data_IF_973042271802
#
_entry.id   IF_973042271802
#
_cell.length_a   1.000
_cell.length_b   1.000
_cell.length_c   1.000
_cell.angle_alpha   90.00
_cell.angle_beta   90.00
_cell.angle_gamma   90.00
#
_symmetry.space_group_name_H-M   'P 1'
#
loop_
_entity.id
_entity.type
_entity.pdbx_description
1 polymer ?
#
# COMPACT_ATOMS: atom_id res chain seq x y z
N UNK A 1 -16.46 21.05 -22.65
CA UNK A 1 -15.73 19.78 -22.80
C UNK A 1 -14.86 19.59 -21.33
N UNK A 2 -14.21 20.05 -20.52
CA UNK A 2 -13.22 19.87 -19.82
C UNK A 2 -13.95 18.86 -18.42
N UNK A 3 -15.11 19.20 -17.93
CA UNK A 3 -16.14 18.67 -16.98
C UNK A 3 -16.16 17.44 -17.17
N UNK A 4 -16.89 17.09 -18.69
CA UNK A 4 -17.10 15.55 -19.30
C UNK A 4 -16.10 14.70 -18.91
N UNK A 5 -14.52 15.29 -19.12
CA UNK A 5 -13.35 14.25 -19.32
C UNK A 5 -13.07 13.68 -16.98
N UNK A 6 -13.59 14.61 -16.72
CA UNK A 6 -13.34 14.70 -15.38
C UNK A 6 -14.49 13.35 -14.62
N UNK A 7 -15.12 14.16 -15.29
CA UNK A 7 -16.62 12.72 -14.81
C UNK A 7 -16.06 11.71 -15.08
N UNK A 8 -15.96 11.82 -16.40
CA UNK A 8 -15.52 10.26 -17.53
C UNK A 8 -14.34 9.01 -16.22
N UNK A 9 -13.32 9.93 -15.62
CA UNK A 9 -12.21 9.54 -14.89
C UNK A 9 -12.67 9.47 -13.59
N UNK A 10 -13.59 9.66 -12.82
CA UNK A 10 -13.96 9.80 -11.25
C UNK A 10 -14.89 8.42 -11.89
N UNK A 11 -15.77 8.32 -13.13
CA UNK A 11 -16.35 7.33 -13.21
C UNK A 11 -16.02 5.73 -13.84
N UNK A 12 -14.82 5.74 -14.33
CA UNK A 12 -13.91 4.83 -14.28
C UNK A 12 -13.56 4.45 -12.81
N UNK A 13 -13.01 5.55 -12.37
CA UNK A 13 -12.60 4.62 -10.85
C UNK A 13 -13.13 4.27 -9.90
N UNK A 14 -14.53 4.86 -10.11
CA UNK A 14 -15.54 4.18 -8.84
C UNK A 14 -16.50 3.12 -9.13
N UNK A 15 -16.40 2.73 -10.67
CA UNK A 15 -17.25 1.69 -11.46
C UNK A 15 -16.08 0.35 -11.17
N UNK A 16 -14.68 0.69 -11.21
CA UNK A 16 -13.62 -0.36 -11.18
C UNK A 16 -13.88 -0.70 -9.40
N UNK A 17 -13.98 -0.11 -8.69
CA UNK A 17 -13.92 -0.58 -7.13
C UNK A 17 -15.16 -0.51 -7.03
N UNK A 18 -16.67 -0.47 -7.40
CA UNK A 18 -17.78 -1.07 -6.88
C UNK A 18 -18.08 -2.35 -7.54
N UNK A 19 -17.37 -2.68 -8.88
CA UNK A 19 -17.40 -3.85 -9.51
C UNK A 19 -16.47 -5.04 -9.04
N UNK A 20 -15.10 -4.57 -8.18
CA UNK A 20 -14.80 -5.55 -7.51
C UNK A 20 -15.13 -5.49 -6.02
N UNK A 21 -16.09 -4.70 -5.49
CA UNK A 21 -16.34 -4.79 -4.38
C UNK A 21 -18.05 -5.64 -4.43
N UNK A 22 -18.18 -5.56 -5.65
CA UNK A 22 -19.92 -6.58 -5.52
C UNK A 22 -19.30 -8.04 -5.80
N UNK A 23 -18.09 -8.16 -6.49
CA UNK A 23 -17.76 -9.44 -6.86
C UNK A 23 -17.15 -9.95 -5.79
N UNK A 24 -16.39 -9.28 -4.67
CA UNK A 24 -16.26 -10.07 -3.44
C UNK A 24 -17.17 -10.44 -2.65
N UNK A 25 -18.39 -9.72 -2.53
CA UNK A 25 -19.67 -10.06 -1.75
C UNK A 25 -20.10 -10.75 -2.43
N UNK A 26 -20.40 -11.64 -3.70
CA UNK A 26 -20.70 -12.22 -4.23
C UNK A 26 -19.81 -13.82 -4.89
N UNK A 27 -18.68 -13.01 -4.52
CA UNK A 27 -17.76 -14.65 -4.12
C UNK A 27 -16.90 -14.80 -3.14
N UNK A 28 -17.52 -14.47 -1.83
CA UNK A 28 -16.37 -14.46 -0.83
C UNK A 28 -15.17 -15.49 -0.47
N UNK A 29 -15.23 -16.54 -1.16
CA UNK A 29 -14.37 -17.85 -1.05
C UNK A 29 -13.32 -16.96 -2.23
N UNK A 30 -13.24 -16.09 -2.71
CA UNK A 30 -12.07 -15.62 -4.20
C UNK A 30 -11.24 -14.31 -3.46
N UNK A 31 -10.73 -14.70 -2.47
CA UNK A 31 -10.42 -13.31 -1.77
C UNK A 31 -8.70 -12.99 -2.27
N UNK A 32 -7.96 -13.59 -3.09
CA UNK A 32 -6.67 -13.68 -3.17
C UNK A 32 -5.86 -14.18 -2.53
N UNK A 33 -4.68 -12.67 -2.02
CA UNK A 33 -3.64 -13.02 -0.95
C UNK A 33 -4.31 -12.59 0.31
N UNK A 34 -5.39 -12.24 0.45
CA UNK A 34 -5.65 -11.46 1.70
C UNK A 34 -6.44 -12.30 2.96
N UNK A 35 -6.51 -13.76 2.37
CA UNK A 35 -6.58 -14.49 3.41
C UNK A 35 -5.15 -14.86 4.16
N UNK A 36 -3.87 -14.31 3.61
CA UNK A 36 -2.41 -14.86 3.78
C UNK A 36 -2.13 -13.69 4.85
N UNK A 37 -2.60 -12.89 4.67
CA UNK A 37 -2.24 -11.23 6.01
C UNK A 37 -3.47 -11.68 6.97
N UNK A 38 -4.79 -12.16 6.75
CA UNK A 38 -5.69 -12.51 8.29
C UNK A 38 -5.11 -13.44 9.07
N UNK A 39 -4.22 -14.77 8.09
CA UNK A 39 -3.69 -15.79 9.07
C UNK A 39 -2.86 -15.32 9.28
N UNK A 40 -2.19 -14.81 8.80
CA UNK A 40 -0.42 -13.75 9.93
C UNK A 40 -0.77 -12.78 10.71
N UNK A 41 -1.72 -12.07 10.77
CA UNK A 41 -2.34 -11.14 11.81
C UNK A 41 -3.11 -11.94 13.00
N UNK A 42 -3.84 -13.38 12.69
CA UNK A 42 -4.36 -13.82 13.61
C UNK A 42 -3.18 -14.49 14.05
N UNK A 43 -2.68 -15.74 13.93
CA UNK A 43 -1.23 -16.02 14.11
C UNK A 43 -0.39 -14.96 15.18
N UNK A 44 0.02 -13.98 14.81
CA UNK A 44 0.55 -13.14 15.44
C UNK A 44 0.11 -12.71 16.65
N UNK A 45 -1.07 -12.65 17.13
CA UNK A 45 -1.45 -12.02 18.19
C UNK A 45 -1.79 -13.14 19.13
N UNK A 46 -2.28 -14.69 18.67
CA UNK A 46 -2.00 -15.85 19.22
C UNK A 46 -0.90 -16.53 19.58
N UNK A 47 -0.04 -15.52 19.16
CA UNK A 47 1.60 -16.09 19.41
C UNK A 47 1.92 -17.37 18.56
N UNK A 48 1.30 -17.75 17.03
CA UNK A 48 1.93 -18.70 16.92
C UNK A 48 2.37 -18.69 15.32
N UNK A 49 2.83 -19.61 14.82
CA UNK A 49 3.80 -19.63 13.63
C UNK A 49 3.31 -18.99 12.48
N UNK A 50 3.95 -18.01 12.02
CA UNK A 50 3.53 -16.69 10.68
C UNK A 50 3.99 -16.71 9.65
N UNK A 51 5.20 -17.78 9.67
CA UNK A 51 5.85 -18.03 8.36
C UNK A 51 5.63 -19.43 8.16
N UNK A 52 5.59 -19.85 6.65
CA UNK A 52 5.96 -21.22 6.27
C UNK A 52 5.05 -21.88 6.15
N UNK A 53 4.06 -20.96 5.57
CA UNK A 53 2.77 -21.73 4.97
C UNK A 53 2.56 -22.26 3.54
N UNK A 54 2.51 -23.22 2.81
CA UNK A 54 2.41 -22.99 1.58
C UNK A 54 3.06 -22.69 0.43
N UNK A 55 3.12 -22.72 -0.69
CA UNK A 55 3.68 -22.47 -1.98
C UNK A 55 3.60 -20.55 -1.93
N UNK A 56 2.35 -19.91 -1.06
CA UNK A 56 1.89 -18.30 -1.10
C UNK A 56 1.85 -18.00 0.19
N UNK A 57 2.75 -18.20 0.98
CA UNK A 57 2.67 -18.00 2.45
C UNK A 57 3.25 -16.51 2.53
N UNK A 58 3.15 -16.48 3.77
CA UNK A 58 2.95 -14.68 4.31
C UNK A 58 4.92 -14.34 4.14
N UNK A 59 4.88 -13.48 2.99
CA UNK A 59 5.89 -13.09 2.75
C UNK A 59 6.81 -11.60 3.24
N UNK A 60 6.26 -10.56 4.42
CA UNK A 60 5.80 -9.77 4.54
C UNK A 60 6.93 -9.23 6.03
N UNK A 61 7.91 -8.36 6.35
CA UNK A 61 8.00 -8.13 8.18
C UNK A 61 6.72 -7.98 8.91
N UNK A 62 7.40 -8.15 10.46
CA UNK A 62 6.07 -8.45 11.08
C UNK A 62 5.28 -6.95 10.86
N UNK A 63 5.95 -5.91 10.80
CA UNK A 63 5.34 -4.62 10.99
C UNK A 63 4.20 -5.08 10.01
N UNK A 64 4.07 -5.20 9.03
CA UNK A 64 2.66 -5.30 8.01
C UNK A 64 1.78 -6.14 8.93
N UNK A 65 1.87 -7.28 9.61
CA UNK A 65 0.56 -7.43 10.47
C UNK A 65 0.35 -6.61 11.23
N UNK A 66 0.68 -5.49 11.94
CA UNK A 66 0.22 -4.48 12.93
C UNK A 66 -0.49 -3.82 11.55
N UNK A 67 0.31 -3.46 10.90
CA UNK A 67 -0.74 -2.61 9.77
C UNK A 67 -2.09 -2.87 8.78
N UNK A 68 -2.07 -4.47 8.89
CA UNK A 68 -3.10 -5.28 8.50
C UNK A 68 -3.97 -5.29 9.78
N UNK A 69 -3.63 -5.66 10.88
CA UNK A 69 -4.58 -5.72 12.05
C UNK A 69 -5.73 -5.31 12.19
N UNK A 70 -6.14 -3.72 12.06
CA UNK A 70 -7.31 -3.26 11.79
C UNK A 70 -8.08 -3.90 10.87
N UNK A 71 -7.87 -3.81 9.90
CA UNK A 71 -8.66 -4.93 9.10
C UNK A 71 -9.25 -6.19 9.32
N UNK A 72 -8.25 -6.75 9.71
CA UNK A 72 -8.58 -8.23 10.53
C UNK A 72 -9.61 -8.27 11.54
N UNK A 73 -9.99 -7.10 12.38
CA UNK A 73 -10.84 -7.00 13.07
C UNK A 73 -12.01 -6.98 12.47
N UNK A 74 -12.48 -6.41 11.69
CA UNK A 74 -13.70 -6.40 10.94
C UNK A 74 -14.34 -7.23 10.80
N UNK A 75 -15.59 -7.19 10.76
CA UNK A 75 -16.64 -8.60 10.61
C UNK A 75 -17.82 -8.15 10.21
N UNK A 76 -18.15 -8.96 9.08
CA UNK A 76 -17.76 -10.17 8.69
C UNK A 76 -16.34 -9.62 7.69
N UNK A 77 -15.61 -10.40 7.54
CA UNK A 77 -14.50 -10.55 7.12
C UNK A 77 -14.11 -10.07 5.85
N UNK A 78 -15.04 -10.54 5.02
CA UNK A 78 -15.10 -9.71 3.69
C UNK A 78 -15.60 -8.29 3.51
N UNK A 79 -16.00 -7.72 4.70
CA UNK A 79 -16.28 -6.42 4.71
C UNK A 79 -14.46 -6.18 5.12
N UNK A 80 -13.68 -6.72 6.07
CA UNK A 80 -12.59 -5.86 6.49
C UNK A 80 -11.47 -6.05 4.75
N UNK A 81 -11.81 -7.09 4.11
CA UNK A 81 -11.07 -6.52 2.80
C UNK A 81 -11.30 -6.03 1.72
N UNK A 82 -12.97 -5.35 1.96
CA UNK A 82 -13.24 -4.55 0.69
C UNK A 82 -12.19 -3.22 1.26
N UNK A 83 -12.63 -3.27 2.83
CA UNK A 83 -12.34 -2.07 3.38
C UNK A 83 -10.52 -1.61 3.04
N UNK A 84 -9.47 -2.67 3.50
CA UNK A 84 -8.10 -2.80 2.92
C UNK A 84 -7.83 -2.57 1.32
N UNK A 85 -8.90 -2.98 0.87
CA UNK A 85 -8.60 -2.67 -0.78
C UNK A 85 -9.01 -1.17 -1.00
N UNK A 86 -9.97 -0.51 -0.72
CA UNK A 86 -10.56 0.48 -0.15
C UNK A 86 -8.94 1.72 0.02
N UNK A 87 -8.92 1.34 1.22
CA UNK A 87 -7.78 2.16 1.83
C UNK A 87 -6.49 2.36 0.92
N UNK A 88 -5.82 0.69 0.03
CA UNK A 88 -5.13 0.82 -0.88
C UNK A 88 -5.47 1.71 -2.49
N UNK A 89 -6.73 1.82 -2.70
CA UNK A 89 -7.41 2.59 -3.66
C UNK A 89 -7.35 3.98 -3.43
N UNK A 90 -7.77 4.17 -2.44
CA UNK A 90 -7.45 5.91 -2.21
C UNK A 90 -6.06 6.29 -2.06
N UNK A 91 -5.24 5.76 -1.48
CA UNK A 91 -4.06 5.92 -1.57
C UNK A 91 -3.45 6.30 -3.09
N UNK A 92 -3.97 5.01 -3.71
CA UNK A 92 -2.96 5.14 -5.03
C UNK A 92 -4.08 6.41 -6.05
N UNK A 93 -5.59 6.94 -5.74
CA UNK A 93 -5.88 7.61 -6.70
C UNK A 93 -5.62 9.10 -5.84
N UNK A 94 -5.42 9.15 -4.74
CA UNK A 94 -4.62 10.18 -3.72
C UNK A 94 -3.26 10.74 -4.63
N UNK A 95 -2.57 9.59 -4.69
CA UNK A 95 -1.23 9.67 -5.70
C UNK A 95 -1.70 9.98 -7.20
N UNK A 96 -2.27 9.47 -7.92
CA UNK A 96 -2.42 10.00 -9.39
C UNK A 96 -3.39 11.53 -8.93
N UNK A 97 -4.01 12.04 -8.41
CA UNK A 97 -4.50 13.06 -8.13
C UNK A 97 -3.23 14.60 -7.76
N UNK A 98 -2.44 14.02 -7.08
CA UNK A 98 -0.88 14.28 -6.98
C UNK A 98 -0.24 14.68 -8.30
N UNK A 99 -0.24 13.76 -8.97
CA UNK A 99 0.38 13.69 -10.08
C UNK A 99 -0.12 14.41 -11.03
N UNK A 100 -1.28 14.16 -11.16
CA UNK A 100 -2.21 14.90 -12.32
C UNK A 100 -2.13 16.88 -12.04
N UNK A 101 -1.70 17.11 -10.40
CA UNK A 101 -1.73 18.04 -10.75
C UNK A 101 -0.10 18.70 -10.85
N UNK A 102 0.82 18.44 -11.23
CA UNK A 102 2.29 18.61 -11.04
C UNK A 102 2.14 18.57 -12.58
N UNK A 103 1.56 17.42 -13.52
CA UNK A 103 1.69 17.16 -14.64
C UNK A 103 0.83 18.28 -15.75
N UNK A 104 -0.38 18.35 -14.92
CA UNK A 104 -1.81 19.48 -15.38
C UNK A 104 -1.12 20.81 -15.07
N UNK A 105 -0.12 20.99 -14.38
CA UNK A 105 -0.03 23.02 -14.92
C UNK A 105 0.75 23.20 -15.66
N UNK A 106 1.73 22.09 -16.40
CA UNK A 106 2.37 22.27 -17.45
C UNK A 106 1.49 22.28 -19.24
N UNK A 107 0.31 21.63 -18.66
CA UNK A 107 -0.32 21.28 -20.15
C UNK A 107 -1.88 22.05 -20.49
N UNK A 108 -1.75 22.48 -21.51
CA UNK A 108 -2.97 23.18 -22.15
C UNK A 108 -4.31 22.21 -21.44
N UNK A 109 -4.46 20.88 -21.44
CA UNK A 109 -5.78 20.37 -20.79
C UNK A 109 -5.73 19.60 -19.93
N UNK A 110 -5.67 20.04 -18.12
CA UNK A 110 -5.55 19.07 -17.01
C UNK A 110 -6.59 17.95 -17.11
N UNK A 111 -7.47 17.97 -17.45
CA UNK A 111 -8.27 16.67 -17.61
C UNK A 111 -8.14 15.79 -18.09
N UNK A 112 -7.57 16.23 -19.71
CA UNK A 112 -6.38 15.40 -20.63
C UNK A 112 -5.95 14.30 -19.67
N UNK A 113 -4.71 15.03 -18.87
CA UNK A 113 -4.16 14.55 -18.18
C UNK A 113 -4.44 13.49 -17.07
N UNK A 114 -5.28 14.01 -16.89
CA UNK A 114 -5.74 13.33 -15.25
C UNK A 114 -6.61 11.96 -16.02
N UNK A 115 -7.57 11.80 -16.98
CA UNK A 115 -8.08 10.70 -17.87
C UNK A 115 -7.51 9.63 -17.97
N UNK A 116 -5.72 10.54 -19.07
CA UNK A 116 -4.64 9.81 -19.09
C UNK A 116 -4.23 8.88 -18.43
N UNK A 117 -3.85 9.31 -17.27
CA UNK A 117 -3.01 8.58 -15.70
C UNK A 117 -4.12 7.87 -15.67
N UNK A 118 -5.80 7.75 -15.40
CA UNK A 118 -6.34 6.78 -14.90
C UNK A 118 -6.23 5.69 -16.12
N UNK A 119 -6.43 6.16 -17.40
CA UNK A 119 -6.59 5.01 -18.34
C UNK A 119 -5.61 4.13 -18.55
N UNK A 120 -4.23 4.69 -18.22
CA UNK A 120 -3.10 3.98 -18.04
C UNK A 120 -3.05 3.21 -16.85
N UNK A 121 -2.81 3.59 -15.96
CA UNK A 121 -2.99 3.21 -14.33
C UNK A 121 -3.74 2.42 -14.30
N UNK A 122 -5.43 1.97 -13.87
CA UNK A 122 -6.31 1.38 -13.80
C UNK A 122 -6.15 -0.17 -14.35
N UNK A 123 -5.90 -0.42 -15.76
CA UNK A 123 -5.75 -1.39 -16.63
C UNK A 123 -4.56 -2.50 -15.43
N UNK A 124 -3.66 -1.66 -15.55
CA UNK A 124 -2.21 -1.99 -15.16
C UNK A 124 -2.25 -2.48 -13.69
N UNK A 125 -3.26 -1.94 -12.87
CA UNK A 125 -3.74 -2.26 -11.34
C UNK A 125 -4.85 -3.42 -11.07
N UNK A 126 -5.43 -3.53 -12.39
CA UNK A 126 -6.54 -4.73 -11.84
C UNK A 126 -6.43 -5.87 -11.22
N UNK A 127 -5.49 -6.33 -11.43
CA UNK A 127 -5.07 -7.59 -10.83
C UNK A 127 -4.53 -7.46 -9.40
N UNK A 128 -3.67 -6.20 -9.39
CA UNK A 128 -3.39 -6.32 -7.87
C UNK A 128 -4.63 -5.50 -6.82
N UNK A 129 -5.56 -4.76 -7.40
CA UNK A 129 -6.90 -4.74 -6.66
C UNK A 129 -7.75 -5.61 -6.33
N UNK A 130 -8.27 -6.60 -7.80
CA UNK A 130 -8.77 -7.78 -7.75
C UNK A 130 -8.38 -9.39 -6.42
N UNK A 131 -6.76 -9.22 -6.37
CA UNK A 131 -6.14 -10.28 -5.84
C UNK A 131 -6.21 -9.51 -4.16
N UNK A 132 -5.86 -7.99 -3.79
CA UNK A 132 -5.67 -7.23 -2.31
C UNK A 132 -4.25 -7.04 -2.27
N UNK A 133 -4.04 -7.03 -3.31
CA UNK A 133 -2.09 -7.24 -3.25
C UNK A 133 -1.58 -5.90 -2.66
N UNK A 134 -0.67 -5.99 -1.96
CA UNK A 134 0.32 -4.20 -1.18
C UNK A 134 0.55 -3.98 -2.28
N UNK A 135 0.74 -4.35 -4.22
CA UNK A 135 1.38 -3.18 -4.82
C UNK A 135 0.56 -1.95 -5.39
N UNK A 136 -0.47 -1.91 -5.37
CA UNK A 136 -1.48 -0.61 -5.40
C UNK A 136 -1.07 0.54 -4.02
N UNK A 137 -1.05 0.33 -3.11
CA UNK A 137 -0.27 0.87 -1.93
C UNK A 137 0.78 1.15 -2.24
N UNK A 138 1.63 0.21 -2.41
CA UNK A 138 3.10 0.52 -3.09
C UNK A 138 3.76 1.32 -3.83
N UNK A 139 3.07 1.44 -5.00
CA UNK A 139 3.47 1.81 -6.29
C UNK A 139 2.47 3.56 -5.38
N UNK A 140 1.80 3.79 -4.70
CA UNK A 140 1.04 4.70 -4.50
C UNK A 140 2.32 5.84 -3.79
N UNK A 141 2.52 4.82 -2.89
CA UNK A 141 3.97 5.48 -1.64
C UNK A 141 4.74 5.96 -2.22
N UNK A 142 5.36 5.23 -3.78
CA UNK A 142 6.44 5.13 -4.42
C UNK A 142 6.44 6.37 -5.04
N UNK A 143 5.22 6.91 -5.88
CA UNK A 143 4.71 8.31 -6.52
C UNK A 143 4.89 9.15 -5.48
N UNK A 144 4.19 9.01 -4.58
CA UNK A 144 4.22 9.95 -3.11
C UNK A 144 5.48 10.98 -2.71
N UNK A 145 6.34 9.49 -2.82
CA UNK A 145 7.75 9.85 -2.30
C UNK A 145 8.25 10.66 -3.09
N UNK A 146 8.50 10.51 -4.43
CA UNK A 146 9.09 11.18 -5.43
C UNK A 146 9.04 12.72 -5.16
N UNK A 147 7.70 12.44 -5.44
CA UNK A 147 6.99 14.06 -5.12
C UNK A 147 7.32 14.76 -4.31
N UNK A 148 7.03 13.83 -3.07
CA UNK A 148 8.01 14.93 -2.03
C UNK A 148 9.11 15.39 -1.67
N UNK A 149 9.73 14.31 -2.37
CA UNK A 149 11.66 14.56 -2.81
C UNK A 149 11.60 15.55 -3.48
N UNK A 150 11.10 15.62 -4.63
CA UNK A 150 10.91 16.99 -5.51
C UNK A 150 10.67 18.11 -4.96
N UNK A 151 9.95 18.33 -3.83
CA UNK A 151 9.32 19.25 -3.28
C UNK A 151 10.22 19.67 -1.85
N UNK A 152 11.39 18.92 -1.62
CA UNK A 152 12.47 18.93 -0.14
C UNK A 152 11.84 18.88 0.67
N UNK A 153 10.61 17.74 0.59
CA UNK A 153 9.66 17.27 1.48
C UNK A 153 10.07 15.99 2.37
N UNK A 154 11.02 16.32 3.18
CA UNK A 154 12.26 15.00 3.51
C UNK A 154 11.55 14.23 4.38
N UNK A 155 10.83 14.19 5.52
CA UNK A 155 10.04 13.76 6.03
C UNK A 155 8.79 13.04 5.78
N UNK A 156 7.93 13.72 4.73
CA UNK A 156 6.93 12.85 4.00
C UNK A 156 7.63 11.96 2.98
N UNK A 157 8.25 12.62 2.47
CA UNK A 157 8.98 11.25 1.72
C UNK A 157 9.93 10.21 2.15
N UNK A 158 10.54 10.29 3.55
CA UNK A 158 11.10 9.35 4.23
C UNK A 158 9.61 8.16 4.79
N UNK A 159 9.12 8.70 5.14
CA UNK A 159 7.45 8.12 5.66
C UNK A 159 7.18 7.16 4.51
N UNK A 160 6.89 7.60 3.61
CA UNK A 160 6.59 6.74 2.28
C UNK A 160 7.17 6.00 1.84
N UNK A 161 8.86 6.17 1.91
CA UNK A 161 9.86 4.93 1.36
C UNK A 161 9.55 3.87 2.48
N UNK A 162 9.50 4.08 3.74
CA UNK A 162 9.31 3.27 4.83
C UNK A 162 8.21 2.61 4.98
N UNK A 163 7.30 3.40 4.22
CA UNK A 163 5.86 2.33 4.67
C UNK A 163 5.87 1.14 3.30
N UNK A 164 6.72 1.79 1.83
CA UNK A 164 7.04 0.84 1.27
C UNK A 164 7.30 -0.08 1.20
N UNK A 165 9.05 0.06 2.06
CA UNK A 165 9.46 -1.29 2.41
C UNK A 165 8.66 -2.16 3.25
N UNK A 166 8.14 -1.77 4.17
CA UNK A 166 6.89 -2.48 5.22
C UNK A 166 6.03 -3.33 4.11
N UNK A 167 5.30 -2.38 3.26
CA UNK A 167 4.78 -3.31 2.25
C UNK A 167 5.41 -4.51 1.56
N UNK A 168 6.39 -4.05 1.06
CA UNK A 168 7.46 -5.06 0.56
C UNK A 168 8.92 -4.73 0.65
N UNK A 169 9.58 -6.01 0.71
CA UNK A 169 10.99 -5.73 0.79
C UNK A 169 11.95 -5.24 -0.01
N UNK A 170 11.27 -5.41 -1.36
CA UNK A 170 12.28 -5.06 -2.42
C UNK A 170 11.99 -3.66 -2.45
N UNK A 171 10.96 -2.81 -1.74
CA UNK A 171 11.32 -1.52 -2.03
C UNK A 171 12.35 -1.10 -0.96
N UNK A 172 13.46 -1.65 -0.19
CA UNK A 172 14.82 -1.69 -0.24
C UNK A 172 15.57 -0.88 -0.74
N UNK A 173 15.26 -1.27 -2.41
CA UNK A 173 16.27 -0.53 -2.87
C UNK A 173 15.94 0.85 -3.71
N UNK A 174 14.61 1.47 -3.92
CA UNK A 174 14.73 3.17 -3.90
C UNK A 174 14.20 3.45 -2.37
N UNK A 175 14.69 2.60 -1.03
CA UNK A 175 14.86 3.28 0.15
C UNK A 175 16.23 3.93 -0.24
N UNK A 176 17.74 2.85 -0.39
CA UNK A 176 18.71 3.25 -0.51
C UNK A 176 19.49 3.99 -1.23
N UNK A 177 18.41 4.08 -2.73
CA UNK A 177 18.96 4.99 -4.02
C UNK A 177 18.59 6.52 -3.62
N UNK A 178 17.08 6.47 -2.31
CA UNK A 178 16.62 8.48 -2.02
C UNK A 178 18.00 8.51 -0.88
N UNK A 179 18.52 7.25 -0.02
CA UNK A 179 19.46 7.49 1.13
C UNK A 179 20.68 7.87 0.45
N UNK A 180 21.31 7.49 -0.56
CA UNK A 180 22.44 7.57 -1.19
C UNK A 180 22.51 8.91 -2.14
N UNK A 181 21.56 9.40 -2.74
CA UNK A 181 21.56 10.66 -3.50
C UNK A 181 21.16 12.14 -3.00
N UNK A 182 20.02 11.42 -1.98
CA UNK A 182 19.73 12.72 -0.97
C UNK A 182 20.39 12.61 0.37
N UNK A 183 21.33 13.67 0.34
CA UNK A 183 22.00 13.79 1.93
C UNK A 183 21.09 14.20 3.20
N UNK A 184 19.91 15.10 2.52
CA UNK A 184 18.86 15.72 3.72
C UNK A 184 17.59 14.87 3.94
N UNK A 185 17.55 13.53 3.39
CA UNK A 185 16.52 12.86 3.71
C UNK A 185 17.05 11.30 4.86
N UNK A 186 18.57 11.24 4.72
CA UNK A 186 19.33 10.03 5.87
C UNK A 186 18.70 10.27 6.89
N UNK A 187 18.59 11.42 7.60
CA UNK A 187 18.31 11.51 9.09
C UNK A 187 16.33 11.35 9.17
N UNK A 188 15.55 11.74 8.36
CA UNK A 188 14.24 11.36 8.32
C UNK A 188 14.08 9.63 8.09
N UNK A 189 14.97 9.54 7.14
CA UNK A 189 14.92 7.81 6.84
C UNK A 189 15.32 6.86 7.88
N UNK A 190 16.60 7.08 7.99
CA UNK A 190 16.83 6.21 9.51
C UNK A 190 15.96 6.39 10.83
N UNK A 191 15.33 7.60 11.15
CA UNK A 191 14.15 7.69 12.19
C UNK A 191 13.38 6.72 12.01
N UNK A 192 12.59 7.08 10.54
CA UNK A 192 11.27 6.69 10.03
C UNK A 192 11.70 4.76 10.32
N UNK A 193 12.63 4.45 9.90
CA UNK A 193 13.08 2.81 9.70
C UNK A 193 13.09 2.13 11.35
N UNK A 194 13.65 3.32 11.92
CA UNK A 194 13.54 2.62 13.87
C UNK A 194 12.38 2.62 14.18
N UNK A 195 11.42 4.04 13.95
CA UNK A 195 10.02 3.52 14.76
C UNK A 195 10.09 2.95 14.19
N UNK A 196 9.45 2.23 12.80
CA UNK A 196 8.96 1.37 12.21
C UNK A 196 9.29 -0.51 12.66
N UNK A 197 11.04 0.02 13.03
CA UNK A 197 11.70 -1.09 13.76
C UNK A 197 10.84 -1.69 14.81
N UNK A 198 10.70 -0.94 15.42
CA UNK A 198 10.09 -0.90 17.29
C UNK A 198 8.48 -1.20 17.09
N UNK A 199 8.08 -0.84 16.33
CA UNK A 199 6.24 -1.48 15.69
C UNK A 199 6.41 -2.63 15.58
N UNK A 200 7.42 -3.20 15.04
CA UNK A 200 7.63 -4.58 14.42
C UNK A 200 7.75 -5.44 15.95
N UNK A 201 8.00 -5.07 17.05
CA UNK A 201 8.33 -5.59 18.49
C UNK A 201 6.98 -5.60 19.12
N UNK A 202 5.92 -4.65 18.83
CA UNK A 202 4.34 -4.60 19.39
C UNK A 202 3.40 -6.07 19.47
N UNK A 203 4.01 -6.50 20.52
CA UNK A 203 3.65 -8.07 20.92
C UNK A 203 3.51 -8.39 22.23
N UNK A 204 2.89 -8.68 23.34
CA UNK A 204 2.73 -9.01 24.52
C UNK A 204 4.10 -9.91 25.00
N UNK A 205 4.58 -10.98 24.09
CA UNK A 205 5.28 -11.45 24.63
C UNK A 205 6.24 -10.83 23.43
N UNK A 206 7.73 -10.37 23.98
CA UNK A 206 8.76 -9.96 23.69
C UNK A 206 9.67 -10.87 22.84
N UNK A 207 9.58 -12.09 23.43
CA UNK A 207 10.68 -13.53 23.21
C UNK A 207 9.79 -14.16 21.73
N UNK A 208 8.52 -14.03 22.11
CA UNK A 208 7.92 -14.08 20.74
C UNK A 208 8.17 -13.42 19.13
N UNK A 209 8.46 -12.49 19.37
CA UNK A 209 8.38 -11.04 18.18
C UNK A 209 9.72 -10.83 18.05
N UNK A 210 10.84 -11.90 19.08
CA UNK A 210 12.57 -11.56 18.85
C UNK A 210 12.45 -12.92 17.54
N UNK A 211 11.61 -14.17 18.01
CA UNK A 211 12.03 -15.49 17.45
C UNK A 211 11.42 -15.11 15.92
N UNK A 212 9.90 -14.26 15.78
CA UNK A 212 9.10 -14.17 14.38
C UNK A 212 10.50 -13.12 13.47
N UNK A 213 10.89 -12.49 13.75
CA UNK A 213 11.86 -11.47 13.41
C UNK A 213 13.49 -12.56 12.83
N UNK A 214 13.75 -13.30 13.55
CA UNK A 214 14.87 -14.39 12.87
C UNK A 214 14.42 -15.18 11.82
N UNK A 215 12.90 -15.45 11.78
CA UNK A 215 12.71 -16.57 11.56
C UNK A 215 12.38 -15.80 10.03
N UNK A 216 12.40 -14.29 9.44
CA UNK A 216 11.71 -13.36 8.62
C UNK A 216 13.26 -13.56 7.27
#
# INVERSE_FOLDING_TARGET
>A
MPRRLNILAWSILFSVFLGMSIYLLLNPERTGVVPNYRMAATNWWLGWKIYGFGTHGFLYFPQFIILFTPFNLIRPHVLGEIVWRLAGFSLFVGALLRLRWILGRRSSHPQLVFLALVLLAVPASLASINNGQTNLPLSACLVLSVLALRKEQWWPAALFLTVCVILKPIALAPWLLAFAVFPQVRKPLFLSLVIFGVIGFLHLDFGYAVDRWQAC
#
